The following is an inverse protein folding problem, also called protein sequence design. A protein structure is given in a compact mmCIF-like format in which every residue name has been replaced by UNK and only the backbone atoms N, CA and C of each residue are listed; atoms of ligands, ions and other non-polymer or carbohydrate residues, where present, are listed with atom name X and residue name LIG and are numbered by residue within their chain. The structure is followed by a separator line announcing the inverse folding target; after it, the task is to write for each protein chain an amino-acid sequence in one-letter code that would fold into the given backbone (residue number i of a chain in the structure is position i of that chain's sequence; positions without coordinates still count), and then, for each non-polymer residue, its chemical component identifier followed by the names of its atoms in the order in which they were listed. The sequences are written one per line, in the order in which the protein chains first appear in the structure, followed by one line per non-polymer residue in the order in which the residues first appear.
data_IF_491405649885
#
_entry.id   IF_491405649885
#
_cell.length_a   1.000
_cell.length_b   1.000
_cell.length_c   1.000
_cell.angle_alpha   90.00
_cell.angle_beta   90.00
_cell.angle_gamma   90.00
#
_symmetry.space_group_name_H-M   'P 1'
#
loop_
_entity.id
_entity.type
_entity.pdbx_description
1 polymer ?
#
# COMPACT_ATOMS: atom_id res chain seq x y z
N UNK A 1 65.00 99.81 17.65
CA UNK A 1 65.75 98.96 16.88
C UNK A 1 65.10 97.82 18.15
N UNK A 2 64.03 96.88 17.31
CA UNK A 2 63.49 96.29 18.38
C UNK A 2 63.48 94.58 17.25
N UNK A 3 64.07 93.96 18.35
CA UNK A 3 64.04 92.17 18.27
C UNK A 3 63.11 91.54 18.64
N UNK A 4 62.77 91.01 16.98
CA UNK A 4 61.78 89.82 16.76
C UNK A 4 62.26 88.99 17.30
N UNK A 5 60.92 88.20 18.48
CA UNK A 5 61.59 87.02 18.67
C UNK A 5 60.91 85.95 18.41
N UNK A 6 61.44 85.21 17.80
CA UNK A 6 60.43 83.61 16.95
C UNK A 6 60.45 83.16 18.09
N UNK A 7 59.32 82.70 18.08
CA UNK A 7 58.56 81.42 18.96
C UNK A 7 58.63 80.32 18.12
N UNK A 8 59.72 79.24 17.76
CA UNK A 8 59.31 77.94 17.46
C UNK A 8 58.20 77.28 18.20
N UNK A 9 56.97 76.96 17.86
CA UNK A 9 55.86 75.90 18.23
C UNK A 9 56.03 74.63 18.08
N UNK A 10 56.94 73.63 18.65
CA UNK A 10 57.44 72.48 18.76
C UNK A 10 55.72 71.91 18.93
N UNK A 11 54.94 71.08 17.97
CA UNK A 11 53.91 69.98 18.37
C UNK A 11 54.80 68.78 19.29
N UNK A 12 54.35 69.03 20.01
CA UNK A 12 54.33 67.23 20.72
C UNK A 12 53.67 66.90 20.50
N UNK A 13 53.54 65.08 19.45
CA UNK A 13 52.66 64.15 19.35
C UNK A 13 52.99 63.57 20.56
N UNK A 14 51.66 63.45 21.37
CA UNK A 14 51.29 62.36 22.57
C UNK A 14 52.34 60.88 22.06
N UNK A 15 52.72 60.21 22.90
CA UNK A 15 52.92 58.59 22.57
C UNK A 15 52.02 58.07 22.59
N UNK A 16 51.40 57.72 21.86
CA UNK A 16 50.28 56.31 21.86
C UNK A 16 50.47 55.14 22.79
N UNK A 17 50.47 55.27 23.90
CA UNK A 17 50.32 54.10 25.15
C UNK A 17 49.33 53.36 24.36
N UNK A 18 50.12 52.06 23.75
CA UNK A 18 50.01 50.95 23.42
C UNK A 18 49.52 49.68 24.97
N UNK A 19 48.40 49.46 25.27
CA UNK A 19 48.50 48.90 26.02
C UNK A 19 48.44 47.04 25.78
N UNK A 20 49.66 46.22 25.73
CA UNK A 20 49.99 44.79 25.40
C UNK A 20 48.95 44.26 25.10
N UNK A 21 47.65 44.69 26.22
CA UNK A 21 46.53 43.88 27.03
C UNK A 21 45.46 44.07 25.64
N UNK A 22 45.44 45.24 24.85
CA UNK A 22 44.55 45.73 24.09
C UNK A 22 44.56 45.26 22.83
N UNK A 23 46.15 44.78 22.08
CA UNK A 23 46.51 44.17 21.33
C UNK A 23 46.24 42.70 21.22
N UNK A 24 45.97 41.91 22.06
CA UNK A 24 46.03 40.80 22.45
C UNK A 24 44.68 40.44 22.93
N UNK A 25 44.14 41.17 23.42
CA UNK A 25 42.34 41.05 23.32
C UNK A 25 41.69 41.16 21.70
N UNK A 26 42.42 42.48 21.25
CA UNK A 26 41.98 42.95 19.28
C UNK A 26 42.16 41.23 18.58
N UNK A 27 43.03 40.53 18.88
CA UNK A 27 43.69 39.56 17.94
C UNK A 27 43.15 37.99 18.54
N UNK A 28 42.41 38.45 19.54
CA UNK A 28 41.76 36.87 20.41
C UNK A 28 40.23 37.30 19.76
N UNK A 29 39.75 38.58 20.20
CA UNK A 29 38.20 39.09 19.18
C UNK A 29 38.02 38.75 17.93
N UNK A 30 39.72 39.30 17.46
CA UNK A 30 39.35 38.64 15.45
C UNK A 30 39.42 37.53 15.24
N UNK A 31 40.19 36.64 16.07
CA UNK A 31 40.01 35.45 15.98
C UNK A 31 38.79 34.59 16.26
N UNK A 32 37.69 35.10 17.67
CA UNK A 32 36.60 34.99 17.80
C UNK A 32 35.87 34.59 16.47
N UNK A 33 35.48 35.72 16.27
CA UNK A 33 34.64 36.31 15.21
C UNK A 33 34.79 35.62 14.13
N UNK A 34 35.83 35.67 13.74
CA UNK A 34 36.69 34.60 12.41
C UNK A 34 36.18 33.17 12.45
N UNK A 35 36.47 32.82 13.76
CA UNK A 35 35.30 31.25 14.41
C UNK A 35 34.19 30.84 14.44
N UNK A 36 33.76 32.28 14.46
CA UNK A 36 31.91 31.96 14.38
C UNK A 36 31.34 32.50 13.14
N UNK A 37 32.31 33.82 12.24
CA UNK A 37 31.97 33.58 10.89
C UNK A 37 32.04 32.08 10.36
N UNK A 38 32.96 31.92 10.36
CA UNK A 38 33.46 30.52 9.85
C UNK A 38 32.36 29.52 10.02
N UNK A 39 31.92 29.18 11.46
CA UNK A 39 30.75 28.21 11.37
C UNK A 39 29.84 28.36 11.29
N UNK A 40 29.47 29.91 11.25
CA UNK A 40 27.77 30.22 10.37
C UNK A 40 27.62 30.42 9.11
N UNK A 41 28.95 29.76 8.65
CA UNK A 41 29.01 29.81 7.12
C UNK A 41 29.47 28.25 6.57
N UNK A 42 30.16 27.42 7.32
CA UNK A 42 30.20 26.25 6.99
C UNK A 42 28.86 25.58 6.71
N UNK A 43 28.66 25.11 5.53
CA UNK A 43 27.30 23.88 5.19
C UNK A 43 27.24 22.99 6.13
N UNK A 44 26.68 22.27 7.03
CA UNK A 44 26.29 21.43 8.10
C UNK A 44 25.26 20.40 7.04
N UNK A 45 26.51 19.26 6.51
CA UNK A 45 26.00 18.30 5.88
C UNK A 45 25.05 17.25 6.84
N UNK A 46 23.61 17.22 6.62
CA UNK A 46 22.76 16.21 7.69
C UNK A 46 23.09 15.12 7.36
N UNK A 47 23.61 14.06 7.76
CA UNK A 47 23.75 12.61 7.25
C UNK A 47 22.52 11.48 7.71
N UNK A 48 22.32 10.29 7.03
CA UNK A 48 21.09 9.67 7.13
C UNK A 48 21.82 8.80 7.10
N UNK A 49 21.27 7.74 8.14
CA UNK A 49 22.23 6.06 7.80
C UNK A 49 20.75 4.97 7.40
N UNK A 50 21.52 4.45 6.42
CA UNK A 50 20.33 4.04 5.49
C UNK A 50 20.45 2.44 6.54
N UNK A 51 19.12 2.28 6.29
CA UNK A 51 17.97 1.23 7.33
C UNK A 51 17.34 0.16 6.08
N UNK A 52 17.35 -0.98 6.85
CA UNK A 52 16.27 -1.84 6.00
C UNK A 52 15.03 -1.22 6.24
N UNK A 53 14.19 -0.98 4.91
CA UNK A 53 13.32 -0.72 5.45
C UNK A 53 12.05 -1.30 4.42
N UNK A 54 10.71 -1.38 4.36
CA UNK A 54 9.51 -1.77 3.44
C UNK A 54 8.97 -0.33 3.67
N UNK A 55 8.38 -0.03 2.54
CA UNK A 55 6.97 1.37 2.56
C UNK A 55 6.03 0.21 2.42
N UNK A 56 5.07 0.69 3.59
CA UNK A 56 3.70 0.23 3.55
C UNK A 56 2.94 1.13 2.49
N UNK A 57 2.44 0.66 1.29
CA UNK A 57 1.12 0.39 0.20
C UNK A 57 0.38 0.76 0.52
N UNK A 58 -0.83 2.07 0.80
CA UNK A 58 -2.00 1.82 0.88
C UNK A 58 -2.30 1.22 -0.25
N UNK A 59 -2.29 -0.19 -0.24
CA UNK A 59 -3.24 -0.49 -1.09
C UNK A 59 -4.88 -1.16 -0.44
N UNK A 60 -5.39 -0.23 -0.39
CA UNK A 60 -6.65 -0.60 0.26
C UNK A 60 -7.49 -0.19 -0.69
N UNK A 61 -8.76 -1.28 -1.36
CA UNK A 61 -9.47 -0.56 -2.39
C UNK A 61 -10.88 -1.61 -1.96
N UNK A 62 -12.08 -0.33 -2.49
CA UNK A 62 -13.10 -0.88 -2.45
C UNK A 62 -13.80 -1.73 -3.74
N UNK A 63 -13.91 -3.37 -3.36
CA UNK A 63 -14.49 -4.25 -3.78
C UNK A 63 -16.00 -4.34 -4.66
N UNK A 64 -16.49 -4.48 -5.64
CA UNK A 64 -17.65 -4.92 -5.67
C UNK A 64 -17.69 -6.69 -4.96
N UNK A 65 -18.80 -7.29 -4.64
CA UNK A 65 -18.94 -8.47 -4.35
C UNK A 65 -20.04 -8.90 -5.13
N UNK A 66 -19.61 -9.88 -6.33
CA UNK A 66 -20.37 -11.05 -7.06
C UNK A 66 -20.47 -12.35 -6.53
N UNK A 67 -21.33 -13.13 -6.78
CA UNK A 67 -21.78 -14.26 -6.48
C UNK A 67 -23.22 -14.77 -7.15
N UNK A 68 -23.07 -16.01 -6.89
CA UNK A 68 -24.12 -16.70 -7.61
C UNK A 68 -25.63 -16.56 -6.38
N UNK A 69 -26.55 -15.78 -6.73
CA UNK A 69 -27.48 -15.43 -6.37
C UNK A 69 -29.24 -15.70 -6.88
N UNK A 70 -29.70 -16.49 -6.24
CA UNK A 70 -31.45 -16.62 -6.61
C UNK A 70 -32.13 -16.03 -5.73
N UNK A 71 -33.26 -15.21 -6.33
CA UNK A 71 -34.57 -14.92 -6.56
C UNK A 71 -34.96 -15.86 -6.07
N UNK A 72 -35.81 -15.83 -4.83
CA UNK A 72 -37.08 -17.19 -4.82
C UNK A 72 -38.20 -15.92 -4.58
N UNK A 73 -39.29 -15.69 -5.78
CA UNK A 73 -40.30 -15.46 -5.51
C UNK A 73 -41.38 -16.40 -4.47
N UNK A 74 -42.66 -15.58 -4.26
CA UNK A 74 -43.91 -16.42 -3.21
C UNK A 74 -44.58 -16.64 -4.57
N UNK A 75 -45.07 -17.91 -4.24
CA UNK A 75 -46.38 -18.58 -4.80
C UNK A 75 -47.52 -18.13 -4.38
N UNK A 76 -47.72 -17.14 -3.14
CA UNK A 76 -48.68 -16.76 -2.76
C UNK A 76 -48.75 -15.70 -2.33
N UNK A 77 -50.17 -15.17 -1.77
CA UNK A 77 -50.31 -13.40 -0.78
C UNK A 77 -50.70 -13.60 0.28
N UNK A 78 -50.21 -13.00 1.11
CA UNK A 78 -50.33 -13.02 2.61
C UNK A 78 -49.72 -12.66 3.34
N UNK A 79 -49.63 -12.44 4.73
CA UNK A 79 -48.54 -12.13 5.80
C UNK A 79 -47.03 -13.59 5.49
N UNK A 80 -46.40 -12.43 5.65
CA UNK A 80 -45.14 -13.42 5.70
C UNK A 80 -44.51 -13.31 7.26
N UNK A 81 -43.91 -14.81 7.68
CA UNK A 81 -43.16 -14.79 8.66
C UNK A 81 -41.90 -15.49 8.36
N UNK A 82 -40.50 -14.80 8.96
CA UNK A 82 -39.67 -15.45 8.45
C UNK A 82 -38.74 -16.15 9.57
N UNK A 83 -38.46 -17.56 9.56
CA UNK A 83 -37.38 -17.94 10.76
C UNK A 83 -36.38 -18.52 10.15
N UNK A 84 -35.68 -18.06 9.38
CA UNK A 84 -34.20 -18.17 9.13
C UNK A 84 -33.45 -16.73 9.14
N UNK A 85 -32.67 -16.13 10.44
CA UNK A 85 -32.03 -15.57 10.54
C UNK A 85 -30.84 -15.28 8.99
N UNK A 86 -31.09 -14.19 8.79
CA UNK A 86 -30.49 -13.43 7.21
C UNK A 86 -29.48 -13.92 7.28
N UNK A 87 -28.33 -13.88 6.42
CA UNK A 87 -27.03 -14.73 6.55
C UNK A 87 -26.70 -15.89 7.00
N UNK A 88 -27.76 -16.87 7.27
CA UNK A 88 -27.34 -18.23 7.75
C UNK A 88 -27.76 -19.30 6.54
N UNK A 89 -26.88 -20.02 7.22
CA UNK A 89 -26.71 -21.25 6.34
C UNK A 89 -28.40 -22.19 6.10
N UNK A 90 -28.81 -22.21 5.22
CA UNK A 90 -29.78 -23.56 5.46
C UNK A 90 -29.51 -24.92 4.45
N UNK A 91 -29.79 -25.84 4.94
CA UNK A 91 -30.02 -27.15 4.27
C UNK A 91 -31.07 -27.32 3.26
N UNK A 92 -31.21 -28.53 2.14
CA UNK A 92 -32.65 -28.78 1.73
C UNK A 92 -33.00 -29.19 2.61
N UNK A 93 -34.89 -28.67 2.75
CA UNK A 93 -35.79 -28.83 3.37
C UNK A 93 -36.02 -28.18 4.40
N UNK A 94 -35.15 -27.25 4.76
CA UNK A 94 -35.27 -25.96 5.89
C UNK A 94 -36.27 -25.18 5.48
N UNK A 95 -37.28 -24.97 6.92
CA UNK A 95 -37.86 -23.88 6.74
C UNK A 95 -38.01 -22.22 6.53
N UNK A 96 -37.74 -21.52 5.78
CA UNK A 96 -37.16 -20.53 5.21
C UNK A 96 -38.33 -19.22 6.15
N UNK A 97 -39.78 -19.25 5.49
CA UNK A 97 -40.47 -18.70 5.86
C UNK A 97 -42.29 -19.35 5.44
N UNK A 98 -43.52 -18.56 5.97
CA UNK A 98 -44.33 -18.94 5.85
C UNK A 98 -45.27 -17.93 5.00
N UNK A 99 -46.19 -18.12 4.09
CA UNK A 99 -47.50 -17.28 3.48
C UNK A 99 -48.37 -17.41 4.27
N UNK A 100 -49.17 -16.84 4.92
CA UNK A 100 -50.33 -16.98 5.79
C UNK A 100 -51.23 -16.12 4.73
N UNK A 101 -52.48 -16.24 4.07
CA UNK A 101 -53.27 -15.63 3.63
C UNK A 101 -54.69 -15.18 3.75
N UNK A 102 -55.05 -15.66 5.27
CA UNK A 102 -55.99 -15.10 5.77
C UNK A 102 -55.15 -13.97 7.43
N UNK A 103 -53.73 -14.17 7.58
CA UNK A 103 -53.44 -13.97 8.69
C UNK A 103 -53.75 -13.99 10.28
N UNK A 104 -54.54 -15.05 10.10
CA UNK A 104 -54.61 -15.75 11.68
C UNK A 104 -54.02 -16.45 12.26
N UNK A 105 -53.14 -17.44 11.42
CA UNK A 105 -51.69 -17.85 11.80
C UNK A 105 -50.86 -17.29 12.02
N UNK A 106 -50.42 -15.89 11.23
CA UNK A 106 -49.30 -14.78 11.77
C UNK A 106 -49.79 -14.30 12.68
N UNK A 107 -51.18 -13.59 13.19
CA UNK A 107 -51.50 -12.74 14.55
C UNK A 107 -50.89 -14.06 15.97
N UNK A 108 -51.60 -15.22 15.46
CA UNK A 108 -51.30 -16.56 16.71
C UNK A 108 -49.72 -16.85 17.25
N UNK A 109 -48.88 -16.57 15.97
CA UNK A 109 -47.16 -16.72 15.88
C UNK A 109 -46.68 -15.26 16.76
N UNK A 110 -47.53 -14.15 16.53
CA UNK A 110 -47.04 -13.22 16.75
C UNK A 110 -47.37 -12.54 18.33
N UNK A 111 -48.53 -13.25 18.68
CA UNK A 111 -49.29 -12.93 20.15
C UNK A 111 -48.60 -14.31 20.84
N UNK A 112 -48.29 -15.27 20.98
CA UNK A 112 -47.56 -16.38 21.10
C UNK A 112 -46.21 -16.26 21.63
N UNK A 113 -45.35 -15.39 20.27
CA UNK A 113 -43.82 -14.68 20.77
C UNK A 113 -43.78 -12.99 21.69
N UNK A 114 -44.68 -12.79 22.12
CA UNK A 114 -45.43 -11.52 23.39
C UNK A 114 -45.77 -12.44 24.79
N UNK A 115 -45.91 -13.49 24.60
CA UNK A 115 -46.81 -13.92 25.44
C UNK A 115 -45.69 -15.12 26.43
N UNK A 116 -44.05 -14.96 26.64
CA UNK A 116 -43.20 -15.58 26.49
C UNK A 116 -42.89 -16.50 26.66
N UNK A 117 -42.91 -17.46 25.24
CA UNK A 117 -42.83 -18.41 24.81
C UNK A 117 -41.52 -18.89 25.16
N UNK A 118 -40.91 -20.08 25.84
CA UNK A 118 -39.98 -20.22 26.73
C UNK A 118 -38.85 -20.54 25.36
N UNK A 119 -37.65 -20.27 25.22
CA UNK A 119 -37.13 -20.91 24.72
C UNK A 119 -36.64 -22.50 24.76
N UNK A 120 -36.41 -23.53 23.95
CA UNK A 120 -35.76 -24.59 23.75
C UNK A 120 -34.45 -24.79 24.13
N UNK A 121 -34.22 -26.04 24.91
CA UNK A 121 -32.76 -25.82 25.15
C UNK A 121 -32.04 -25.75 24.42
N UNK A 122 -31.68 -26.44 23.01
CA UNK A 122 -31.11 -26.15 21.85
C UNK A 122 -30.66 -24.20 21.00
N UNK A 123 -32.04 -23.99 21.02
CA UNK A 123 -31.75 -22.51 20.57
C UNK A 123 -31.09 -21.81 21.64
N UNK A 124 -31.52 -21.73 23.22
CA UNK A 124 -30.51 -21.48 24.56
C UNK A 124 -29.34 -21.76 23.79
N UNK A 125 -29.03 -23.18 23.79
CA UNK A 125 -27.49 -23.43 23.62
C UNK A 125 -26.49 -22.75 22.21
N UNK A 126 -27.49 -22.33 21.57
CA UNK A 126 -26.68 -21.41 20.81
C UNK A 126 -26.91 -19.96 20.75
N UNK A 127 -27.41 -19.03 20.97
CA UNK A 127 -27.32 -17.99 21.75
C UNK A 127 -26.05 -17.90 23.11
N UNK A 128 -26.08 -18.75 23.27
CA UNK A 128 -24.70 -18.98 24.55
C UNK A 128 -23.87 -19.15 24.17
N UNK A 129 -23.58 -20.21 22.95
CA UNK A 129 -22.28 -20.27 22.14
C UNK A 129 -21.57 -18.62 21.10
N UNK A 130 -22.95 -18.33 20.32
CA UNK A 130 -23.16 -16.70 20.29
C UNK A 130 -22.41 -15.66 20.78
N UNK A 131 -22.87 -15.97 22.10
CA UNK A 131 -22.60 -14.79 23.23
C UNK A 131 -20.87 -15.31 23.77
N UNK A 132 -20.32 -16.86 24.09
CA UNK A 132 -19.29 -17.04 24.13
C UNK A 132 -18.21 -16.98 22.85
N UNK A 133 -18.84 -17.10 21.23
CA UNK A 133 -17.62 -16.69 20.71
C UNK A 133 -17.04 -15.27 20.43
N UNK A 134 -18.70 -14.31 21.06
CA UNK A 134 -18.09 -12.98 20.88
C UNK A 134 -17.22 -12.29 21.54
N UNK A 135 -17.45 -12.91 23.62
CA UNK A 135 -16.67 -12.88 24.15
C UNK A 135 -14.87 -13.13 23.82
N UNK A 136 -14.63 -14.00 23.43
CA UNK A 136 -13.67 -14.97 23.13
C UNK A 136 -12.56 -13.72 22.19
N UNK A 137 -13.38 -13.22 21.15
CA UNK A 137 -12.87 -12.23 19.90
C UNK A 137 -12.71 -11.10 20.16
N UNK A 138 -13.77 -10.25 21.06
CA UNK A 138 -14.27 -9.55 21.34
C UNK A 138 -12.80 -8.40 21.96
N UNK A 139 -12.54 -7.03 21.15
CA UNK A 139 -11.58 -6.30 21.23
C UNK A 139 -12.14 -4.61 21.84
N UNK A 140 -12.14 -4.10 22.66
CA UNK A 140 -12.80 -2.89 23.52
C UNK A 140 -12.46 -1.49 22.68
N UNK A 141 -11.49 -2.01 21.25
CA UNK A 141 -11.13 -0.81 20.38
C UNK A 141 -12.26 -0.57 19.39
N UNK A 142 -12.89 -1.71 18.86
CA UNK A 142 -13.69 -1.81 17.37
C UNK A 142 -15.33 -2.08 18.21
N UNK A 143 -16.11 -0.58 18.11
CA UNK A 143 -17.47 -0.69 18.23
C UNK A 143 -18.38 -1.40 17.41
N UNK A 144 -18.07 -1.34 16.15
CA UNK A 144 -18.42 -2.27 15.02
C UNK A 144 -18.78 -3.91 15.43
N UNK A 145 -18.29 -4.48 16.01
CA UNK A 145 -17.82 -5.86 16.86
C UNK A 145 -19.51 -5.67 17.86
N UNK A 146 -19.77 -4.57 18.53
CA UNK A 146 -20.50 -4.82 19.74
C UNK A 146 -22.02 -4.76 18.98
N UNK A 147 -22.41 -3.98 17.99
CA UNK A 147 -23.59 -3.81 17.26
C UNK A 147 -23.77 -4.81 16.36
N UNK A 148 -23.28 -5.47 15.34
CA UNK A 148 -22.49 -6.54 14.98
C UNK A 148 -23.65 -7.87 15.93
N UNK A 149 -22.40 -8.05 17.04
CA UNK A 149 -22.80 -8.82 18.33
C UNK A 149 -24.61 -8.40 18.69
N UNK A 150 -24.69 -7.58 18.72
CA UNK A 150 -26.28 -7.20 19.73
C UNK A 150 -27.41 -7.49 18.37
N UNK A 151 -27.21 -7.41 17.10
CA UNK A 151 -27.75 -7.27 16.12
C UNK A 151 -28.14 -8.67 15.81
N UNK A 152 -26.97 -9.99 16.45
CA UNK A 152 -26.93 -11.12 15.90
C UNK A 152 -27.93 -12.21 16.83
N UNK A 153 -27.71 -11.37 18.20
CA UNK A 153 -28.23 -12.42 19.07
C UNK A 153 -29.94 -11.95 19.47
N UNK A 154 -30.06 -10.38 18.74
CA UNK A 154 -31.43 -9.96 19.07
C UNK A 154 -32.47 -11.01 17.39
N UNK A 155 -31.33 -11.26 16.88
CA UNK A 155 -31.88 -11.81 15.27
C UNK A 155 -32.41 -13.44 15.74
N UNK A 156 -31.13 -14.30 16.53
CA UNK A 156 -31.25 -15.58 17.01
C UNK A 156 -32.55 -15.71 18.03
N UNK A 157 -32.52 -14.91 18.58
CA UNK A 157 -33.97 -15.06 20.06
C UNK A 157 -35.03 -14.33 18.91
N UNK A 158 -35.51 -13.66 17.91
CA UNK A 158 -36.50 -13.79 17.74
C UNK A 158 -37.18 -14.98 16.51
N UNK A 159 -35.81 -15.42 15.91
CA UNK A 159 -35.70 -16.55 15.29
C UNK A 159 -36.57 -17.87 15.95
N UNK A 160 -35.54 -18.28 17.45
CA UNK A 160 -35.95 -18.90 18.54
C UNK A 160 -37.40 -18.86 18.55
N UNK A 161 -37.85 -17.63 19.13
CA UNK A 161 -39.61 -17.20 19.66
C UNK A 161 -40.54 -17.79 18.13
N UNK A 162 -39.96 -17.68 17.14
CA UNK A 162 -41.12 -17.72 16.37
C UNK A 162 -40.94 -18.75 15.84
N UNK A 163 -40.11 -19.89 15.86
CA UNK A 163 -39.94 -21.31 15.57
C UNK A 163 -40.64 -21.90 16.75
N UNK A 164 -40.81 -21.36 17.89
CA UNK A 164 -41.52 -22.00 19.35
C UNK A 164 -43.07 -21.63 19.15
N UNK A 165 -43.06 -20.32 18.61
CA UNK A 165 -45.03 -20.15 19.08
C UNK A 165 -45.48 -21.09 17.20
N UNK A 166 -44.56 -20.89 16.39
CA UNK A 166 -45.15 -22.31 15.37
C UNK A 166 -45.47 -23.78 15.58
N UNK A 167 -44.48 -24.42 16.53
CA UNK A 167 -44.76 -25.41 16.82
C UNK A 167 -45.81 -25.40 18.10
N UNK A 168 -46.21 -24.50 19.17
CA UNK A 168 -46.92 -24.11 20.03
C UNK A 168 -48.63 -24.33 19.28
N UNK A 169 -48.74 -23.81 18.33
CA UNK A 169 -49.44 -23.41 17.67
C UNK A 169 -49.91 -24.72 16.58
N UNK A 170 -49.33 -25.78 16.84
CA UNK A 170 -49.30 -26.92 15.14
C UNK A 170 -50.30 -27.24 15.06
N UNK A 171 -51.57 -27.60 16.04
CA UNK A 171 -52.94 -28.32 15.32
C UNK A 171 -53.55 -26.97 14.56
N UNK A 172 -53.69 -25.70 15.39
CA UNK A 172 -54.14 -24.98 14.63
C UNK A 172 -53.22 -24.91 12.48
N UNK A 173 -52.03 -24.40 12.87
CA UNK A 173 -51.30 -24.77 11.69
C UNK A 173 -51.32 -25.99 10.37
N UNK A 174 -51.86 -27.15 11.00
CA UNK A 174 -52.27 -28.08 10.66
C UNK A 174 -53.54 -28.02 9.78
N UNK A 175 -54.75 -27.57 10.50
CA UNK A 175 -55.53 -27.25 9.97
C UNK A 175 -55.96 -25.79 8.93
N UNK A 176 -54.82 -24.93 9.37
CA UNK A 176 -54.64 -24.26 8.35
C UNK A 176 -54.60 -24.38 6.72
N UNK A 177 -52.53 -25.57 6.75
CA UNK A 177 -52.89 -26.06 5.64
C UNK A 177 -53.42 -26.92 4.89
N UNK A 178 -54.43 -27.76 5.93
CA UNK A 178 -55.50 -28.76 4.87
C UNK A 178 -56.17 -27.88 4.10
N UNK A 179 -57.03 -26.21 4.94
CA UNK A 179 -57.54 -24.88 4.31
C UNK A 179 -56.80 -24.80 3.34
N UNK A 180 -55.64 -25.21 2.92
CA UNK A 180 -55.13 -24.17 1.96
C UNK A 180 -54.55 -23.04 1.85
N UNK A 181 -54.75 -22.35 3.46
CA UNK A 181 -54.93 -20.69 3.97
C UNK A 181 -53.33 -20.45 4.51
N UNK A 182 -52.63 -21.13 4.58
CA UNK A 182 -51.42 -21.34 5.23
C UNK A 182 -49.98 -22.02 4.50
N UNK A 183 -49.12 -21.66 4.02
CA UNK A 183 -47.97 -22.07 2.73
C UNK A 183 -46.85 -21.93 4.20
N UNK A 184 -46.12 -23.52 4.23
CA UNK A 184 -44.90 -23.22 4.62
C UNK A 184 -44.12 -23.35 3.46
N UNK A 185 -42.97 -22.73 3.40
CA UNK A 185 -42.03 -22.06 2.50
C UNK A 185 -40.11 -23.08 2.69
N UNK A 186 -40.26 -24.18 2.21
CA UNK A 186 -39.06 -24.85 2.44
C UNK A 186 -38.26 -24.39 1.22
N UNK A 187 -36.77 -24.28 1.64
CA UNK A 187 -35.53 -23.88 0.63
C UNK A 187 -35.42 -26.01 -0.35
N UNK A 188 -35.06 -25.95 -1.37
CA UNK A 188 -35.25 -27.10 -2.33
C UNK A 188 -33.41 -27.52 -2.59
N UNK A 189 -32.68 -26.05 -2.10
CA UNK A 189 -31.02 -26.30 -2.50
C UNK A 189 -30.18 -25.65 -1.26
N UNK A 190 -29.42 -26.22 -0.43
CA UNK A 190 -28.17 -25.39 0.54
C UNK A 190 -28.09 -24.55 -0.01
N UNK A 191 -27.85 -23.48 1.09
CA UNK A 191 -27.51 -21.88 0.33
C UNK A 191 -27.18 -20.99 1.82
N UNK A 192 -27.19 -19.49 1.38
CA UNK A 192 -27.26 -19.05 2.73
C UNK A 192 -28.91 -17.78 2.65
N UNK A 193 -29.51 -17.78 3.40
CA UNK A 193 -30.88 -16.71 2.94
C UNK A 193 -30.02 -15.63 3.44
N UNK A 194 -30.40 -14.37 2.31
CA UNK A 194 -30.51 -12.92 2.76
C UNK A 194 -32.05 -12.57 2.07
N UNK A 195 -32.20 -11.40 2.69
CA UNK A 195 -33.79 -10.53 2.43
C UNK A 195 -33.73 -9.10 2.13
N UNK A 196 -32.98 -9.20 0.98
CA UNK A 196 -33.06 -8.26 0.04
C UNK A 196 -32.59 -8.37 -1.40
N UNK A 197 -33.07 -7.55 -2.13
CA UNK A 197 -32.48 -7.21 -3.43
C UNK A 197 -32.47 -6.14 -3.71
N UNK A 198 -31.22 -6.24 -4.89
CA UNK A 198 -30.78 -4.62 -4.59
C UNK A 198 -30.38 -4.46 -6.44
N UNK A 199 -30.48 -5.65 -7.65
CA UNK A 199 -30.74 -5.25 -8.76
C UNK A 199 -29.12 -5.84 -9.52
N UNK A 200 -28.14 -6.69 -8.88
CA UNK A 200 -27.12 -7.07 -8.94
C UNK A 200 -26.88 -8.73 -9.35
N UNK A 201 -28.27 -9.17 -8.81
CA UNK A 201 -28.38 -10.70 -8.69
C UNK A 201 -27.94 -11.60 -9.87
N UNK A 202 -27.70 -10.72 -10.96
CA UNK A 202 -27.55 -11.42 -12.54
C UNK A 202 -26.35 -10.51 -12.84
N UNK A 203 -25.45 -9.88 -11.99
CA UNK A 203 -24.23 -9.55 -12.39
C UNK A 203 -23.15 -10.70 -12.13
N UNK A 204 -22.61 -10.25 -13.49
CA UNK A 204 -21.29 -11.07 -13.20
C UNK A 204 -19.92 -10.95 -13.87
N UNK A 205 -18.70 -11.49 -13.78
CA UNK A 205 -17.20 -11.07 -14.33
C UNK A 205 -17.28 -10.63 -15.49
N UNK A 206 -18.22 -11.10 -16.33
CA UNK A 206 -18.49 -10.65 -17.77
C UNK A 206 -19.23 -9.53 -18.24
N UNK A 207 -20.13 -9.54 -17.16
CA UNK A 207 -21.29 -8.05 -17.27
C UNK A 207 -21.19 -7.11 -16.70
N UNK A 208 -20.26 -6.71 -15.29
CA UNK A 208 -20.15 -5.61 -14.41
C UNK A 208 -19.21 -4.97 -15.78
N UNK A 209 -20.20 -3.08 -14.97
CA UNK A 209 -19.84 -2.11 -15.57
C UNK A 209 -19.15 -1.03 -14.85
N UNK A 210 -18.34 -0.06 -14.97
CA UNK A 210 -17.69 0.53 -13.77
C UNK A 210 -18.70 1.75 -13.42
N UNK A 211 -19.68 2.06 -13.93
CA UNK A 211 -20.95 2.69 -13.12
C UNK A 211 -21.52 1.93 -12.17
N UNK A 212 -20.98 1.21 -11.43
CA UNK A 212 -21.30 -0.35 -10.51
C UNK A 212 -20.47 0.02 -9.26
N UNK A 213 -19.40 0.80 -9.32
CA UNK A 213 -18.76 1.18 -8.60
C UNK A 213 -18.99 2.20 -7.94
N UNK A 214 -19.79 3.09 -8.63
CA UNK A 214 -20.39 4.36 -8.01
C UNK A 214 -21.77 3.70 -6.57
N UNK A 215 -21.25 3.58 -5.82
CA UNK A 215 -21.75 3.28 -4.60
C UNK A 215 -23.09 4.41 -4.41
N UNK A 216 -23.08 5.63 -4.73
CA UNK A 216 -24.16 6.87 -4.58
C UNK A 216 -25.01 6.50 -4.83
N UNK A 217 -25.26 5.26 -5.84
CA UNK A 217 -26.61 5.08 -6.83
C UNK A 217 -26.66 3.86 -6.23
N UNK A 218 -26.42 2.83 -5.60
CA UNK A 218 -26.63 1.65 -4.97
C UNK A 218 -27.72 1.74 -3.88
N UNK A 219 -28.81 0.86 -4.12
CA UNK A 219 -29.87 0.55 -2.92
C UNK A 219 -30.49 -0.92 -2.75
N UNK A 220 -30.71 -1.00 -1.28
CA UNK A 220 -31.03 -1.74 -1.04
C UNK A 220 -32.57 -1.87 -0.94
N UNK A 221 -33.11 -3.24 -1.71
CA UNK A 221 -35.21 -3.01 -1.40
C UNK A 221 -34.89 -4.05 0.26
N UNK A 222 -35.35 -4.09 1.23
CA UNK A 222 -35.38 -5.04 2.06
C UNK A 222 -36.80 -5.53 1.96
N UNK A 223 -36.62 -6.69 2.01
CA UNK A 223 -38.60 -7.62 2.03
C UNK A 223 -38.85 -7.68 3.58
N UNK A 224 -37.84 -7.78 4.26
CA UNK A 224 -38.92 -8.06 5.27
C UNK A 224 -39.66 -6.58 5.68
N UNK A 225 -39.42 -5.66 5.25
CA UNK A 225 -39.90 -3.95 5.37
C UNK A 225 -41.20 -4.40 5.61
N UNK A 226 -41.84 -4.59 4.20
CA UNK A 226 -44.03 -5.25 4.50
C UNK A 226 -43.70 -6.34 4.98
N UNK A 227 -44.67 -6.56 5.98
CA UNK A 227 -45.55 -8.04 6.60
C UNK A 227 -46.12 -8.91 5.85
N UNK A 228 -46.43 -8.54 4.63
CA UNK A 228 -47.56 -9.11 3.42
C UNK A 228 -46.85 -9.17 2.52
N UNK A 229 -47.15 -9.63 1.47
CA UNK A 229 -46.82 -10.21 0.39
C UNK A 229 -47.20 -10.58 -0.86
N UNK A 230 -47.11 -10.54 -1.93
CA UNK A 230 -48.25 -10.80 -3.28
C UNK A 230 -47.34 -11.73 -3.82
N UNK A 231 -48.14 -12.58 -4.31
CA UNK A 231 -47.73 -13.72 -5.26
C UNK A 231 -47.08 -13.16 -6.67
N UNK A 232 -45.86 -13.75 -6.97
CA UNK A 232 -44.96 -13.44 -7.62
C UNK A 232 -43.82 -11.99 -7.21
N UNK A 233 -43.92 -11.43 -5.94
CA UNK A 233 -42.70 -10.83 -5.77
C UNK A 233 -41.95 -11.65 -4.95
N UNK A 234 -40.48 -10.94 -4.98
CA UNK A 234 -39.48 -11.37 -4.29
C UNK A 234 -39.88 -12.19 -2.52
N UNK A 235 -39.73 -12.82 -2.22
CA UNK A 235 -39.68 -13.72 -0.69
C UNK A 235 -38.72 -13.86 0.10
N UNK A 236 -37.21 -14.06 -0.64
CA UNK A 236 -35.72 -14.32 -0.17
C UNK A 236 -34.90 -14.48 -1.08
N UNK A 237 -33.53 -14.32 -0.79
CA UNK A 237 -33.28 -14.41 -2.08
C UNK A 237 -31.87 -15.37 -1.24
N UNK A 238 -31.50 -16.49 -2.31
CA UNK A 238 -30.41 -17.47 -1.58
C UNK A 238 -29.08 -17.60 -2.58
N UNK A 239 -28.21 -17.66 -1.68
CA UNK A 239 -26.50 -17.82 -2.31
C UNK A 239 -26.14 -19.19 -2.19
N UNK A 240 -26.14 -19.39 -3.37
CA UNK A 240 -26.06 -21.15 -3.57
C UNK A 240 -24.97 -21.59 -3.96
N UNK A 241 -23.80 -20.86 -3.32
CA UNK A 241 -22.44 -21.34 -3.93
C UNK A 241 -21.49 -20.77 -3.06
N UNK A 242 -20.21 -21.17 -2.71
CA UNK A 242 -19.18 -20.71 -1.59
C UNK A 242 -18.53 -20.26 -2.75
N UNK A 243 -18.64 -20.32 -3.70
CA UNK A 243 -17.74 -19.42 -4.91
C UNK A 243 -18.35 -18.23 -5.21
N UNK A 244 -17.08 -17.13 -4.90
CA UNK A 244 -17.75 -15.96 -5.01
C UNK A 244 -16.48 -15.06 -5.54
N UNK A 245 -17.13 -13.73 -5.68
CA UNK A 245 -15.81 -12.43 -6.71
C UNK A 245 -15.79 -11.57 -6.18
N UNK A 246 -14.76 -10.70 -5.96
CA UNK A 246 -14.17 -9.46 -5.82
C UNK A 246 -13.71 -8.80 -6.58
N UNK A 247 -14.70 -7.74 -7.14
CA UNK A 247 -13.57 -7.09 -8.53
C UNK A 247 -13.60 -5.73 -7.76
N UNK A 248 -11.98 -5.28 -7.91
CA UNK A 248 -11.53 -4.27 -7.15
C UNK A 248 -10.43 -3.24 -8.65
N UNK A 249 -11.30 -2.07 -8.97
CA UNK A 249 -10.30 -1.48 -9.39
C UNK A 249 -8.93 -1.25 -9.03
N UNK A 250 -7.85 -1.42 -9.85
CA UNK A 250 -6.79 -1.27 -9.55
C UNK A 250 -6.03 -0.26 -10.47
N UNK A 251 -4.98 0.32 -10.18
CA UNK A 251 -4.34 1.59 -10.87
C UNK A 251 -3.07 0.54 -11.92
N UNK A 252 -2.58 0.65 -12.86
CA UNK A 252 -1.63 0.12 -13.97
C UNK A 252 -0.67 -0.24 -12.97
N UNK A 253 -0.12 0.64 -12.18
CA UNK A 253 1.42 0.13 -11.95
C UNK A 253 0.53 -1.16 -10.91
N UNK A 254 -0.22 -1.19 -10.05
CA UNK A 254 -0.69 -1.89 -9.49
C UNK A 254 -0.65 -3.65 -10.30
N UNK A 255 -1.17 -3.48 -11.43
CA UNK A 255 -1.55 -4.52 -11.97
C UNK A 255 -0.56 -5.10 -12.79
N UNK A 256 0.50 -3.89 -12.81
CA UNK A 256 1.51 -4.16 -13.57
C UNK A 256 2.39 -4.93 -12.88
N UNK A 257 2.34 -5.22 -11.43
CA UNK A 257 3.52 -5.54 -10.08
C UNK A 257 2.54 -7.38 -9.87
N UNK A 258 1.68 -7.39 -10.28
CA UNK A 258 0.71 -8.72 -9.95
C UNK A 258 0.70 -9.37 -11.11
N UNK A 259 1.74 -9.50 -12.24
CA UNK A 259 1.30 -10.26 -13.70
C UNK A 259 2.25 -11.50 -13.84
N UNK A 260 3.07 -11.51 -12.43
CA UNK A 260 3.57 -13.21 -12.70
C UNK A 260 3.03 -13.90 -11.19
N UNK A 261 2.20 -13.72 -10.73
CA UNK A 261 1.67 -14.25 -9.76
C UNK A 261 0.55 -14.94 -9.88
N UNK A 262 -0.10 -15.92 -9.03
CA UNK A 262 -1.81 -16.51 -9.55
C UNK A 262 -2.74 -16.29 -8.26
N UNK A 263 -1.88 -15.88 -7.68
CA UNK A 263 -2.54 -15.62 -6.04
C UNK A 263 -2.21 -14.49 -5.41
N UNK A 264 -2.86 -13.81 -4.57
CA UNK A 264 -2.69 -12.44 -3.68
C UNK A 264 -3.23 -12.88 -2.45
N UNK A 265 -2.25 -12.59 -1.35
CA UNK A 265 -2.99 -12.44 0.17
C UNK A 265 -4.08 -11.48 0.10
N UNK A 266 -5.05 -11.47 1.04
CA UNK A 266 -5.97 -9.82 1.07
C UNK A 266 -6.21 -10.18 2.02
N UNK A 267 -6.37 -8.75 3.19
CA UNK A 267 -6.85 -8.22 3.97
C UNK A 267 -8.18 -7.77 4.25
N UNK A 268 -9.19 -8.45 4.39
CA UNK A 268 -10.80 -7.52 5.20
C UNK A 268 -10.99 -6.73 6.05
N UNK A 269 -10.92 -5.10 5.66
CA UNK A 269 -10.68 -3.87 6.80
C UNK A 269 -12.08 -4.57 7.52
N UNK A 270 -13.15 -5.01 7.12
CA UNK A 270 -14.97 -5.03 8.42
C UNK A 270 -13.89 -5.86 9.28
N UNK A 271 -12.87 -7.07 9.28
CA UNK A 271 -13.48 -7.93 10.48
C UNK A 271 -11.28 -8.27 10.50
N UNK A 272 -10.71 -7.46 10.14
CA UNK A 272 -9.51 -7.88 10.11
C UNK A 272 -8.67 -9.17 9.65
N UNK A 273 -10.36 -9.96 9.15
CA UNK A 273 -9.57 -11.40 8.56
C UNK A 273 -8.56 -11.07 7.05
N UNK A 274 -7.83 -12.58 6.79
CA UNK A 274 -6.72 -12.51 6.08
C UNK A 274 -7.52 -13.47 5.01
N UNK A 275 -7.36 -14.09 3.62
CA UNK A 275 -7.81 -14.67 2.62
C UNK A 275 -6.91 -14.70 1.68
N UNK A 276 -6.44 -15.83 0.78
CA UNK A 276 -5.40 -15.65 -0.36
C UNK A 276 -7.11 -16.18 -1.28
N UNK A 277 -6.74 -15.31 -1.78
CA UNK A 277 -7.72 -15.64 -3.48
C UNK A 277 -7.01 -15.37 -4.84
N UNK A 278 -7.44 -16.14 -5.86
CA UNK A 278 -6.57 -16.56 -6.98
C UNK A 278 -7.31 -15.20 -7.46
N UNK A 279 -6.20 -14.74 -8.90
CA UNK A 279 -7.07 -13.77 -9.34
C UNK A 279 -6.69 -13.77 -10.54
N UNK A 280 -7.72 -12.91 -11.76
CA UNK A 280 -6.84 -12.42 -12.73
C UNK A 280 -7.26 -10.83 -12.87
N UNK A 281 -6.27 -10.13 -14.17
CA UNK A 281 -6.79 -9.08 -14.49
C UNK A 281 -7.61 -8.73 -16.08
N UNK A 282 -8.39 -7.79 -15.58
CA UNK A 282 -9.22 -7.23 -16.72
C UNK A 282 -8.98 -5.57 -17.21
N UNK A 283 -8.98 -5.40 -18.22
CA UNK A 283 -8.62 -4.03 -19.07
C UNK A 283 -10.41 -3.80 -18.97
N UNK A 284 -11.23 -2.96 -18.91
CA UNK A 284 -12.80 -2.40 -19.20
C UNK A 284 -13.10 -0.73 -19.13
N UNK A 285 -12.73 0.00 -20.04
CA UNK A 285 -13.18 1.06 -20.50
C UNK A 285 -11.91 1.76 -20.05
N UNK A 286 -11.04 1.55 -20.39
CA UNK A 286 -9.61 1.82 -19.78
C UNK A 286 -9.19 1.79 -18.45
N UNK A 287 -9.85 1.25 -17.28
CA UNK A 287 -9.31 1.37 -16.39
C UNK A 287 -9.06 -0.58 -16.05
N UNK A 288 -8.34 -1.15 -15.19
CA UNK A 288 -7.80 -2.38 -14.82
C UNK A 288 -8.24 -2.62 -13.50
N UNK A 289 -8.74 -3.68 -13.73
CA UNK A 289 -9.80 -4.46 -12.36
C UNK A 289 -9.07 -5.76 -12.10
N UNK A 290 -9.24 -5.74 -10.91
CA UNK A 290 -8.66 -7.29 -10.52
C UNK A 290 -9.48 -8.15 -10.28
N UNK A 291 -9.81 -9.19 -10.36
CA UNK A 291 -10.98 -10.35 -10.38
C UNK A 291 -10.22 -11.47 -9.32
N UNK A 292 -10.62 -11.13 -7.94
CA UNK A 292 -10.44 -12.08 -6.73
C UNK A 292 -11.22 -12.47 -6.66
N UNK A 293 -10.85 -14.40 -6.56
CA UNK A 293 -11.77 -15.13 -6.84
C UNK A 293 -11.46 -15.72 -5.44
N UNK A 294 -12.97 -16.19 -4.09
CA UNK A 294 -12.60 -16.49 -3.32
C UNK A 294 -13.39 -18.31 -3.60
N UNK A 295 -13.19 -18.96 -2.42
CA UNK A 295 -13.78 -20.56 -2.27
C UNK A 295 -14.60 -20.77 -0.45
N UNK A 296 -14.66 -19.58 0.08
CA UNK A 296 -15.04 -20.20 1.22
C UNK A 296 -15.28 -18.27 1.90
N UNK A 297 -15.63 -18.27 3.04
CA UNK A 297 -15.88 -17.26 4.15
C UNK A 297 -17.03 -16.45 3.99
N UNK A 298 -17.84 -16.66 2.53
CA UNK A 298 -19.05 -16.19 1.79
C UNK A 298 -19.77 -15.91 3.21
N UNK A 299 -19.96 -16.84 4.16
CA UNK A 299 -20.86 -16.33 5.10
C UNK A 299 -21.51 -15.48 5.78
N UNK A 300 -19.63 -14.74 5.95
CA UNK A 300 -19.86 -13.09 6.90
C UNK A 300 -20.12 -11.84 5.87
N UNK A 301 -20.09 -12.15 4.30
CA UNK A 301 -19.85 -10.77 3.75
C UNK A 301 -21.55 -10.92 2.83
N UNK A 302 -22.23 -12.36 3.21
CA UNK A 302 -23.39 -12.34 2.44
C UNK A 302 -24.30 -11.41 2.66
N UNK A 303 -24.56 -10.75 3.51
CA UNK A 303 -25.08 -9.20 3.68
C UNK A 303 -24.34 -8.13 2.51
N UNK A 304 -23.36 -7.83 2.51
CA UNK A 304 -22.48 -7.00 1.93
C UNK A 304 -22.62 -7.19 0.38
N UNK A 305 -22.67 -5.98 -0.30
CA UNK A 305 -22.29 -5.98 -2.00
C UNK A 305 -20.77 -5.19 -2.69
N UNK A 306 -20.24 -4.72 -1.46
CA UNK A 306 -19.19 -3.76 -1.47
C UNK A 306 -18.34 -4.01 0.06
N UNK A 307 -17.13 -4.58 -0.43
CA UNK A 307 -16.31 -4.37 0.78
C UNK A 307 -14.55 -3.73 0.80
N UNK A 308 -14.53 -3.21 1.32
CA UNK A 308 -12.69 -2.96 1.77
C UNK A 308 -11.79 -3.76 2.05
N UNK A 309 -10.97 -4.01 0.89
CA UNK A 309 -9.89 -4.99 1.41
C UNK A 309 -8.69 -4.18 1.15
N UNK A 310 -7.71 -4.69 1.57
CA UNK A 310 -6.41 -4.63 1.32
C UNK A 310 -5.70 -5.85 0.99
N UNK A 311 -5.09 -5.04 -0.13
CA UNK A 311 -3.78 -6.16 -0.87
C UNK A 311 -2.66 -6.15 -0.37
N UNK A 312 -2.23 -7.02 0.15
CA UNK A 312 -1.19 -7.51 0.84
C UNK A 312 -0.43 -8.28 0.08
N UNK A 313 -0.05 -6.78 -1.22
CA UNK A 313 1.64 -7.51 -1.78
C UNK A 313 2.60 -7.56 -1.18
N UNK A 314 3.29 -8.81 -2.04
CA UNK A 314 4.82 -8.79 -0.96
C UNK A 314 5.56 -7.76 -0.78
N UNK A 315 5.97 -7.23 0.52
CA UNK A 315 6.48 -6.01 0.70
C UNK A 315 8.04 -6.08 -0.07
N UNK A 316 7.95 -5.19 -0.71
CA UNK A 316 9.69 -4.64 -1.51
C UNK A 316 10.36 -4.56 -0.42
N UNK A 317 11.40 -5.26 0.52
CA UNK A 317 12.37 -5.28 1.20
C UNK A 317 13.53 -4.73 0.64
N UNK A 318 13.98 -3.38 1.13
CA UNK A 318 14.91 -3.39 0.24
C UNK A 318 16.03 -2.60 1.11
N UNK A 319 16.76 -1.12 0.74
CA UNK A 319 17.98 -0.14 1.43
C UNK A 319 16.31 1.01 1.67
N UNK A 320 16.06 1.31 2.82
CA UNK A 320 15.30 2.76 2.45
C UNK A 320 16.35 3.89 2.84
N UNK A 321 15.71 5.22 1.41
CA UNK A 321 16.64 6.23 1.90
C UNK A 321 15.11 7.54 1.66
N UNK A 322 15.56 8.16 2.45
CA UNK A 322 15.05 9.94 2.59
C UNK A 322 14.94 10.07 0.73
N UNK A 323 13.82 10.69 0.07
CA UNK A 323 13.89 11.58 -1.33
C UNK A 323 14.55 12.00 -1.50
N UNK A 324 14.99 12.97 -0.80
CA UNK A 324 16.01 14.02 -1.07
C UNK A 324 17.15 14.18 -0.93
N UNK A 325 17.99 12.81 -0.65
CA UNK A 325 19.45 12.16 -0.75
C UNK A 325 18.72 11.91 -2.30
N UNK A 326 18.04 11.93 -3.60
CA UNK A 326 18.71 11.04 -4.36
C UNK A 326 18.98 12.36 -5.19
N UNK A 327 19.91 12.20 -6.27
CA UNK A 327 20.29 13.13 -7.15
C UNK A 327 20.93 12.31 -8.00
N UNK A 328 21.07 13.15 -9.06
CA UNK A 328 21.65 12.94 -11.04
C UNK A 328 22.93 13.09 -11.01
N UNK A 329 23.49 12.57 -11.61
CA UNK A 329 25.28 12.52 -12.24
C UNK A 329 25.18 12.12 -13.12
N UNK A 330 25.71 13.29 -14.22
CA UNK A 330 26.57 12.73 -15.24
C UNK A 330 28.06 11.89 -15.61
N UNK A 331 27.96 10.89 -15.96
CA UNK A 331 29.10 10.33 -16.73
C UNK A 331 29.14 9.51 -17.61
N UNK A 332 30.57 9.72 -18.48
CA UNK A 332 31.53 9.20 -19.50
C UNK A 332 30.88 7.74 -19.60
N UNK A 333 30.36 7.11 -20.79
CA UNK A 333 30.29 5.90 -21.15
C UNK A 333 31.28 5.70 -21.85
N UNK A 334 31.73 4.35 -21.72
CA UNK A 334 33.64 3.78 -22.18
C UNK A 334 33.00 2.53 -22.63
N UNK A 335 32.83 2.26 -23.91
CA UNK A 335 33.32 0.66 -24.48
C UNK A 335 33.92 -0.23 -23.35
N UNK A 336 33.56 -1.32 -22.79
CA UNK A 336 34.31 -2.28 -22.22
C UNK A 336 35.63 -2.69 -23.08
N UNK A 337 35.23 -2.62 -24.35
CA UNK A 337 36.63 -3.36 -25.10
C UNK A 337 37.66 -2.31 -25.31
N UNK A 338 37.62 -1.02 -24.46
CA UNK A 338 38.87 -0.13 -24.19
C UNK A 338 39.37 -0.38 -23.18
N UNK A 339 39.15 -1.16 -22.38
CA UNK A 339 39.45 -1.32 -20.81
C UNK A 339 40.51 -2.90 -20.74
N UNK A 340 41.52 -2.95 -20.34
CA UNK A 340 42.64 -3.79 -20.07
C UNK A 340 42.85 -4.22 -18.33
N UNK A 341 42.91 -5.60 -18.05
CA UNK A 341 43.65 -5.66 -17.12
C UNK A 341 45.06 -5.09 -16.69
N UNK A 342 45.53 -4.07 -15.70
CA UNK A 342 46.93 -3.37 -15.59
C UNK A 342 48.01 -4.69 -15.43
N UNK A 343 49.04 -4.87 -16.15
CA UNK A 343 50.35 -5.61 -15.75
C UNK A 343 50.17 -6.72 -14.48
N UNK A 344 50.59 -6.04 -13.32
CA UNK A 344 50.73 -6.48 -11.93
C UNK A 344 49.51 -6.58 -11.01
N UNK A 345 48.30 -5.92 -11.48
CA UNK A 345 46.87 -5.41 -11.02
C UNK A 345 46.25 -6.33 -11.27
N UNK A 346 44.99 -6.47 -10.48
CA UNK A 346 43.57 -6.96 -11.01
C UNK A 346 42.86 -5.60 -11.54
N UNK A 347 42.98 -4.50 -11.12
CA UNK A 347 42.35 -3.87 -11.95
C UNK A 347 42.38 -3.32 -13.45
N UNK A 348 41.03 -3.17 -13.70
CA UNK A 348 41.03 -2.74 -14.78
C UNK A 348 41.32 -0.88 -15.02
N UNK A 349 41.94 -0.34 -16.18
CA UNK A 349 41.89 0.85 -16.62
C UNK A 349 41.84 0.70 -18.19
N UNK A 350 42.43 1.62 -18.85
CA UNK A 350 42.22 2.24 -19.96
C UNK A 350 43.79 2.89 -20.45
N UNK A 351 43.80 3.40 -21.53
CA UNK A 351 44.94 3.72 -22.21
C UNK A 351 44.54 5.11 -22.50
N UNK A 352 44.80 5.73 -21.73
CA UNK A 352 45.06 7.26 -22.28
C UNK A 352 45.89 7.70 -23.16
N UNK A 353 45.69 8.55 -24.78
CA UNK A 353 46.81 9.34 -25.02
C UNK A 353 46.61 10.72 -24.64
N UNK A 354 48.24 10.81 -23.89
CA UNK A 354 49.12 12.06 -23.60
C UNK A 354 49.51 12.53 -24.39
N UNK A 355 49.85 14.34 -24.71
CA UNK A 355 50.54 14.69 -24.90
C UNK A 355 52.07 15.06 -24.50
N UNK A 356 53.32 14.79 -24.56
CA UNK A 356 54.26 15.76 -23.55
C UNK A 356 54.31 17.27 -24.10
N UNK A 357 55.18 17.54 -23.10
CA UNK A 357 55.77 19.07 -23.54
C UNK A 357 56.75 19.31 -24.43
N UNK A 358 56.83 17.97 -25.02
CA UNK A 358 58.08 18.57 -26.38
C UNK A 358 57.02 17.97 -27.44
N UNK A 359 55.98 18.01 -27.31
CA UNK A 359 54.88 17.37 -28.54
C UNK A 359 54.92 15.45 -28.89
N UNK A 360 55.19 15.11 -28.50
CA UNK A 360 55.02 14.12 -28.58
C UNK A 360 54.14 13.07 -27.88
N UNK A 361 53.80 12.24 -28.72
CA UNK A 361 52.16 11.79 -28.16
C UNK A 361 52.55 9.87 -27.23
N UNK A 362 52.33 9.92 -25.96
CA UNK A 362 52.24 8.74 -25.58
C UNK A 362 51.47 8.25 -24.74
N UNK A 363 51.06 6.92 -24.48
CA UNK A 363 50.07 6.57 -23.90
C UNK A 363 50.42 5.97 -22.27
N UNK A 364 49.36 6.49 -21.62
CA UNK A 364 49.10 6.47 -20.62
C UNK A 364 48.29 5.22 -19.81
N UNK A 365 48.64 4.52 -18.85
CA UNK A 365 47.23 3.96 -18.50
C UNK A 365 46.98 4.33 -16.74
N UNK A 366 45.39 4.25 -16.93
CA UNK A 366 44.92 5.17 -15.83
C UNK A 366 43.29 4.11 -15.43
N UNK A 367 43.16 4.18 -14.19
CA UNK A 367 42.55 2.80 -13.84
C UNK A 367 41.31 4.00 -13.14
N UNK A 368 40.90 4.01 -13.62
CA UNK A 368 39.17 5.07 -13.41
C UNK A 368 38.72 4.60 -12.32
N UNK A 369 37.40 4.94 -11.57
CA UNK A 369 36.65 4.51 -10.90
C UNK A 369 35.65 4.03 -11.96
N UNK A 370 34.62 2.36 -12.09
CA UNK A 370 33.48 2.42 -12.73
C UNK A 370 32.54 2.29 -11.46
N UNK A 371 31.58 3.68 -11.38
CA UNK A 371 30.21 3.76 -11.11
C UNK A 371 29.28 3.07 -11.39
N UNK A 372 28.78 2.21 -12.83
CA UNK A 372 28.41 1.30 -13.28
C UNK A 372 28.64 0.64 -14.90
N UNK A 373 27.86 -0.55 -14.55
CA UNK A 373 28.37 -1.31 -15.97
C UNK A 373 27.09 -1.98 -16.88
N UNK A 374 26.89 -1.52 -18.00
CA UNK A 374 26.04 -2.49 -18.62
C UNK A 374 27.15 -3.57 -19.93
N UNK A 375 26.31 -4.53 -20.48
CA UNK A 375 26.90 -5.72 -21.53
C UNK A 375 27.72 -5.08 -22.05
N UNK A 376 28.01 -3.47 -22.92
CA UNK A 376 28.56 -3.25 -23.85
C UNK A 376 29.84 -1.95 -23.24
N UNK A 377 29.15 -1.38 -21.87
CA UNK A 377 30.24 -0.19 -21.89
C UNK A 377 30.20 -0.09 -20.10
N UNK A 378 30.88 0.62 -19.53
CA UNK A 378 31.36 1.26 -18.14
C UNK A 378 31.63 2.54 -18.46
N UNK A 379 30.45 2.90 -16.99
CA UNK A 379 30.28 4.43 -16.57
C UNK A 379 31.24 5.24 -15.50
N UNK A 380 32.07 5.63 -16.30
CA UNK A 380 33.23 6.76 -15.45
C UNK A 380 33.03 8.25 -15.18
N UNK A 381 33.70 8.60 -14.23
CA UNK A 381 33.78 9.92 -13.96
C UNK A 381 34.75 10.73 -14.61
N UNK A 382 34.71 12.50 -14.73
CA UNK A 382 35.26 13.32 -14.91
C UNK A 382 37.44 12.86 -14.12
N UNK A 383 37.07 12.26 -12.94
CA UNK A 383 38.43 12.28 -12.30
C UNK A 383 39.82 12.11 -13.09
N UNK A 384 39.86 11.01 -13.74
CA UNK A 384 40.97 10.71 -14.16
C UNK A 384 40.93 11.18 -15.65
N UNK A 385 39.94 11.22 -16.45
CA UNK A 385 40.09 11.74 -18.05
C UNK A 385 38.94 12.60 -17.86
N UNK A 386 39.10 13.37 -19.18
CA UNK A 386 38.54 14.72 -19.58
C UNK A 386 37.54 14.26 -21.06
N UNK A 387 36.73 15.38 -21.16
CA UNK A 387 36.01 14.99 -22.50
C UNK A 387 37.31 15.86 -23.41
N UNK A 388 36.97 15.34 -24.15
CA UNK A 388 37.93 15.09 -25.19
C UNK A 388 39.44 14.75 -25.32
N UNK A 389 39.52 13.89 -24.27
CA UNK A 389 40.40 12.85 -24.28
C UNK A 389 40.75 11.36 -25.09
N UNK A 390 41.23 11.04 -25.67
CA UNK A 390 41.66 9.61 -26.57
C UNK A 390 41.95 8.24 -25.88
N UNK A 391 40.92 7.72 -26.35
CA UNK A 391 41.64 6.47 -25.49
C UNK A 391 42.08 5.60 -26.36
N UNK A 392 42.70 4.46 -26.47
CA UNK A 392 43.60 3.58 -27.25
C UNK A 392 43.14 2.05 -26.97
N UNK A 393 42.43 1.25 -27.89
CA UNK A 393 42.16 0.30 -27.66
C UNK A 393 43.28 -0.20 -27.53
N UNK A 394 43.25 -1.57 -26.57
CA UNK A 394 44.32 -2.80 -26.37
C UNK A 394 44.78 -3.92 -27.91
N UNK A 395 45.71 -3.35 -27.85
CA UNK A 395 46.06 -4.60 -29.12
C UNK A 395 45.21 -3.85 -30.97
N UNK A 396 44.75 -2.64 -30.93
CA UNK A 396 44.10 -2.24 -31.79
C UNK A 396 45.39 -0.80 -32.24
N UNK A 397 44.53 -0.30 -33.42
CA UNK A 397 44.51 1.19 -33.70
C UNK A 397 43.33 1.73 -33.58
N UNK A 398 42.35 1.66 -33.35
CA UNK A 398 40.94 1.94 -32.80
C UNK A 398 41.06 2.74 -31.77
N UNK A 399 40.54 4.16 -31.81
CA UNK A 399 40.32 5.04 -30.65
C UNK A 399 38.89 5.25 -30.43
N UNK A 400 38.72 5.64 -29.61
CA UNK A 400 37.67 6.15 -28.81
C UNK A 400 37.79 7.37 -28.11
N UNK A 401 37.14 8.63 -28.68
CA UNK A 401 37.01 10.12 -27.53
C UNK A 401 36.21 10.26 -26.44
N UNK A 402 36.33 10.45 -25.01
CA UNK A 402 35.86 10.16 -23.99
C UNK A 402 34.73 11.77 -23.83
N UNK A 403 33.38 11.49 -23.52
CA UNK A 403 32.37 12.39 -23.75
C UNK A 403 31.93 12.53 -24.95
N UNK A 404 32.13 11.92 -26.16
CA UNK A 404 31.33 11.33 -27.05
C UNK A 404 29.63 10.72 -26.97
N UNK A 405 30.02 10.17 -25.47
CA UNK A 405 28.72 9.54 -25.07
C UNK A 405 28.49 9.86 -24.00
N UNK A 406 27.42 10.18 -22.91
CA UNK A 406 27.17 10.53 -22.01
C UNK A 406 25.86 10.12 -21.23
N UNK A 407 25.55 9.39 -20.17
CA UNK A 407 24.58 8.82 -19.52
C UNK A 407 24.18 9.30 -17.93
N UNK A 408 23.11 9.91 -17.57
CA UNK A 408 23.07 9.53 -16.05
C UNK A 408 22.77 9.05 -15.59
N UNK A 409 23.47 8.53 -13.97
CA UNK A 409 22.96 7.90 -12.92
C UNK A 409 22.00 8.56 -12.11
N UNK A 410 21.00 7.76 -11.55
CA UNK A 410 20.38 8.34 -9.73
C UNK A 410 21.05 7.95 -8.87
N UNK A 411 21.63 8.11 -7.96
CA UNK A 411 22.28 7.70 -6.77
C UNK A 411 21.97 8.56 -5.70
N UNK A 412 22.50 8.13 -4.78
CA UNK A 412 23.23 9.32 -3.67
C UNK A 412 24.67 9.33 -2.98
N UNK A 413 24.63 10.68 -2.57
CA UNK A 413 26.10 10.73 -2.09
C UNK A 413 26.96 9.92 -0.27
N UNK A 414 27.78 8.45 -0.46
CA UNK A 414 27.21 8.49 0.42
C UNK A 414 28.92 9.06 1.18
N UNK A 415 28.64 8.85 2.69
CA UNK A 415 29.85 9.47 3.17
C UNK A 415 30.94 8.61 4.36
N UNK A 416 32.01 8.41 2.92
CA UNK A 416 33.38 7.46 3.83
C UNK A 416 34.45 8.09 3.79
N UNK A 417 34.41 7.97 5.44
CA UNK A 417 35.94 8.67 5.81
C UNK A 417 35.93 10.06 5.86
N UNK A 418 34.95 10.55 5.96
CA UNK A 418 34.33 12.09 5.86
C UNK A 418 34.38 12.46 4.41
N UNK A 419 34.29 11.95 3.30
CA UNK A 419 34.70 12.41 1.92
C UNK A 419 32.54 11.55 1.24
N UNK A 420 32.61 12.28 0.72
CA UNK A 420 31.20 12.31 -0.38
C UNK A 420 31.56 11.64 -0.99
N UNK A 421 31.19 10.15 -1.46
CA UNK A 421 31.19 9.32 -3.01
C UNK A 421 29.80 9.37 -3.40
N UNK A 422 29.59 9.19 -4.51
CA UNK A 422 29.10 8.98 -5.38
C UNK A 422 28.59 7.43 -4.87
N UNK A 423 26.92 6.80 -5.38
CA UNK A 423 26.75 5.67 -5.18
C UNK A 423 25.74 5.94 -6.03
N UNK A 424 25.23 4.73 -7.04
CA UNK A 424 23.97 4.91 -7.79
C UNK A 424 22.73 3.42 -6.52
N UNK A 425 21.58 4.06 -7.21
CA UNK A 425 20.47 3.31 -6.44
C UNK A 425 19.82 2.65 -8.15
N UNK A 426 19.54 1.27 -7.26
CA UNK A 426 18.12 0.78 -8.12
C UNK A 426 16.77 0.83 -7.29
N UNK A 427 16.17 1.74 -8.05
CA UNK A 427 14.76 1.91 -7.16
C UNK A 427 13.36 0.67 -7.69
N UNK A 428 13.55 0.18 -6.43
CA UNK A 428 12.05 -0.73 -6.14
C UNK A 428 10.79 0.30 -5.84
N UNK A 429 10.60 0.56 -5.14
CA UNK A 429 9.77 1.54 -4.77
C UNK A 429 9.85 3.21 -4.90
N UNK A 430 8.76 3.60 -4.90
CA UNK A 430 9.21 5.06 -3.99
C UNK A 430 7.90 5.71 -3.76
N UNK A 431 7.17 6.46 -2.81
CA UNK A 431 6.46 7.29 -2.18
C UNK A 431 6.79 8.75 -2.56
N UNK A 432 5.95 9.40 -1.12
CA UNK A 432 6.10 10.93 -1.39
C UNK A 432 7.09 11.35 -0.48
N UNK A 433 7.93 10.50 0.71
CA UNK A 433 9.00 10.75 1.70
C UNK A 433 10.21 9.47 1.25
N UNK A 434 9.92 8.52 1.10
CA UNK A 434 11.18 7.42 0.89
C UNK A 434 10.86 6.51 0.36
N UNK A 435 12.18 6.16 -0.45
CA UNK A 435 12.40 5.67 -1.96
C UNK A 435 12.80 3.90 -0.97
N UNK A 436 12.28 2.89 -1.28
CA UNK A 436 13.13 1.55 -1.48
C UNK A 436 13.93 1.33 -2.43
N UNK A 437 15.50 1.01 -2.38
CA UNK A 437 16.58 0.68 -3.56
C UNK A 437 17.04 -0.95 -2.78
N UNK A 438 17.23 -1.78 -4.31
CA UNK A 438 17.51 -2.72 -4.32
C UNK A 438 19.07 -2.98 -3.24
N UNK A 439 19.31 -4.27 -2.26
CA UNK A 439 19.99 -4.53 -1.82
C UNK A 439 21.28 -5.25 -2.73
N UNK A 440 22.40 -5.01 -2.62
CA UNK A 440 23.54 -5.56 -3.42
C UNK A 440 23.50 -5.47 -4.61
N UNK A 441 23.22 -3.86 -4.84
CA UNK A 441 23.62 -3.61 -6.42
C UNK A 441 24.97 -2.74 -6.58
N UNK A 442 25.79 -3.32 -7.38
CA UNK A 442 27.39 -3.41 -7.74
C UNK A 442 27.38 -1.92 -7.76
N UNK A 443 28.33 -1.20 -7.37
CA UNK A 443 28.73 -0.22 -6.79
C UNK A 443 27.62 0.98 -5.83
N UNK A 444 26.53 0.28 -6.01
CA UNK A 444 25.46 0.78 -4.89
C UNK A 444 25.87 0.83 -3.24
N UNK A 445 24.79 1.18 -2.68
CA UNK A 445 24.70 1.57 -1.09
C UNK A 445 24.82 0.47 -0.50
N UNK A 446 25.02 0.09 0.78
CA UNK A 446 24.74 -0.57 1.90
C UNK A 446 24.46 -0.55 2.87
N UNK A 447 23.53 -1.58 3.97
CA UNK A 447 23.01 -1.80 4.76
C UNK A 447 23.79 -0.66 5.93
N UNK A 448 23.27 0.58 6.51
CA UNK A 448 24.36 0.90 7.85
C UNK A 448 25.58 2.30 7.18
N UNK A 449 25.00 2.14 5.19
CA UNK A 449 25.81 3.06 4.83
C UNK A 449 25.59 4.59 5.49
N UNK A 450 26.12 5.78 5.65
CA UNK A 450 25.93 7.10 5.75
C UNK A 450 25.80 7.67 4.67
N UNK A 451 24.54 8.32 4.54
CA UNK A 451 24.11 9.02 3.20
C UNK A 451 23.59 10.53 3.67
N UNK A 452 24.03 10.99 2.43
CA UNK A 452 23.80 12.67 2.57
C UNK A 452 22.15 13.01 2.95
N UNK A 453 21.75 13.41 3.96
CA UNK A 453 20.25 13.61 3.89
C UNK A 453 19.64 14.65 2.67
N UNK A 454 20.74 15.35 1.79
CA UNK A 454 19.89 16.53 0.84
C UNK A 454 21.29 16.15 -0.02
N UNK A 455 21.15 15.29 -1.18
CA UNK A 455 22.04 15.15 -2.55
C UNK A 455 22.04 16.14 -3.08
N UNK A 456 21.61 17.13 -3.27
CA UNK A 456 21.90 18.47 -4.46
C UNK A 456 22.93 19.53 -3.67
N UNK A 457 22.88 19.40 -1.97
CA UNK A 457 24.32 19.97 -1.48
C UNK A 457 25.25 19.68 -1.98
N UNK A 458 25.53 18.43 -1.99
CA UNK A 458 26.74 17.96 -1.78
C UNK A 458 27.79 17.74 -3.16
N UNK A 459 29.13 17.75 -3.34
CA UNK A 459 29.82 17.46 -4.39
C UNK A 459 30.69 16.23 -4.20
N UNK A 460 31.01 15.41 -5.54
CA UNK A 460 31.81 14.70 -5.34
C UNK A 460 33.31 14.58 -4.96
N UNK A 461 33.94 13.83 -3.96
CA UNK A 461 34.99 13.70 -3.05
C UNK A 461 34.96 15.46 -2.11
N UNK A 462 33.72 16.12 -1.84
CA UNK A 462 33.89 16.57 -0.87
C UNK A 462 34.07 16.53 0.75
N UNK A 463 35.00 17.03 1.34
CA UNK A 463 35.43 16.78 2.88
C UNK A 463 34.07 17.48 3.33
N UNK A 464 33.66 16.65 3.98
CA UNK A 464 32.34 16.45 5.27
C UNK A 464 33.13 16.44 6.95
N UNK A 465 32.52 17.91 7.30
CA UNK A 465 33.60 17.81 8.99
C UNK A 465 32.38 17.45 9.81
#
# INVERSE_FOLDING_TARGET
MQLKKNKNVVKYRKPMNFNIGVIIFVIIFIYLVFNVFSYLTETHISVYEVEQGTIAVNNVYNGLILRDEKIINSDYSGAVNYYVKEGSKVAYGDLVCSVDENGDVSNMINEASQDGSTIDSENLAEIEKTINDFLYVYDGKNYYQVYSFKDNVNASLSEALSVNALNDISDYVASAENNNTFHKVITDVPGIVTYYTDGFENVTVDNFTVAMFDESNYSKNDLKTNPAIQAGSPEYKLIDSEYWNIIVPVPDATAESLKDDDTIKIRFLKDSKEAYAAYSIVERDGQQYLILSLKSAMVRYASERYVEIELLLSEETGLKIPNSAITEKEFYTVPISFFLKGGDSSDEGILVERTDKDGKSTTEFVTPTIYYETDDTYYIDSEYVSSGDILQKPDSSETYRVGTDTASLQGVYNINKGYAVFKQIDVLYQNEEYTIVKTGTTYGIALYDHIALDGTKIDENQLIK
#
